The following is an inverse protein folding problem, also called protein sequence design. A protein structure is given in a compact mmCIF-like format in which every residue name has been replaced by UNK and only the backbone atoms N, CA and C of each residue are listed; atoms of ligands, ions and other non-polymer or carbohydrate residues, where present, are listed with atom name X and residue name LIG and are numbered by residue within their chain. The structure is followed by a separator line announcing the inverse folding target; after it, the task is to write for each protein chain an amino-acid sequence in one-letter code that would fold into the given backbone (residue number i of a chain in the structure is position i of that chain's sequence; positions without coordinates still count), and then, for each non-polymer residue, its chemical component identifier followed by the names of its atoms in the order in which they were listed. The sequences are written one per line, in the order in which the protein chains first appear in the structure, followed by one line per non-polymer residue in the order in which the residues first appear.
data_IF_362257094169
#
_entry.id   IF_362257094169
#
_cell.length_a   1.000
_cell.length_b   1.000
_cell.length_c   1.000
_cell.angle_alpha   90.00
_cell.angle_beta   90.00
_cell.angle_gamma   90.00
#
_symmetry.space_group_name_H-M   'P 1'
#
loop_
_entity.id
_entity.type
_entity.pdbx_description
1 polymer ?
#
# COMPACT_ATOMS: atom_id res chain seq x y z
N UNK A 1 3.13 10.47 10.68
CA UNK A 1 2.35 10.21 9.10
C UNK A 1 2.03 11.60 8.80
N UNK A 2 2.19 11.96 7.68
CA UNK A 2 1.31 13.25 7.30
C UNK A 2 0.39 13.35 6.52
N UNK A 3 -0.78 13.34 6.76
CA UNK A 3 -1.75 13.18 5.43
C UNK A 3 -1.28 14.19 3.91
N UNK A 4 -1.25 15.11 4.01
CA UNK A 4 -0.62 15.61 2.82
C UNK A 4 0.49 15.11 2.12
N UNK A 5 1.56 14.83 2.82
CA UNK A 5 2.67 13.68 2.13
C UNK A 5 1.94 12.43 1.69
N UNK A 6 1.05 11.43 2.49
CA UNK A 6 0.56 10.59 1.56
C UNK A 6 -0.46 10.95 0.22
N UNK A 7 -1.23 11.97 0.62
CA UNK A 7 -1.94 12.47 -0.84
C UNK A 7 -1.17 12.51 -1.80
N UNK A 8 0.25 13.72 -1.64
CA UNK A 8 1.16 13.34 -2.49
C UNK A 8 1.79 12.21 -3.49
N UNK A 9 2.22 11.51 -2.12
CA UNK A 9 2.26 10.02 -2.86
C UNK A 9 1.63 9.45 -3.47
N UNK A 10 -0.01 9.48 -3.07
CA UNK A 10 -0.92 8.79 -3.99
C UNK A 10 -0.79 9.22 -5.27
N UNK A 11 -0.47 10.78 -5.45
CA UNK A 11 -0.99 11.23 -6.97
C UNK A 11 0.21 10.93 -7.70
N UNK A 12 1.22 10.94 -6.57
CA UNK A 12 2.41 10.69 -7.81
C UNK A 12 2.42 9.06 -8.38
N UNK A 13 2.30 8.38 -7.33
CA UNK A 13 1.83 6.84 -8.02
C UNK A 13 1.10 6.93 -9.04
N UNK A 14 -0.13 7.26 -9.01
CA UNK A 14 -0.39 7.29 -9.86
C UNK A 14 -0.54 7.69 -11.26
N UNK A 15 0.74 8.97 -11.39
CA UNK A 15 1.41 9.70 -12.57
C UNK A 15 2.28 8.43 -12.93
N UNK A 16 3.28 7.83 -11.75
CA UNK A 16 3.88 7.05 -12.36
C UNK A 16 3.32 5.76 -12.71
N UNK A 17 2.44 4.92 -12.62
CA UNK A 17 1.67 3.89 -13.05
C UNK A 17 1.45 4.25 -14.43
N UNK A 18 0.79 4.92 -14.91
CA UNK A 18 0.43 5.72 -16.03
C UNK A 18 1.73 5.71 -16.64
N UNK A 19 2.75 6.61 -16.68
CA UNK A 19 4.18 6.84 -17.66
C UNK A 19 4.47 5.55 -17.38
N UNK A 20 4.11 4.25 -16.52
CA UNK A 20 5.17 3.21 -16.91
C UNK A 20 4.46 1.98 -18.20
N UNK A 21 3.07 2.13 -18.01
CA UNK A 21 2.35 1.56 -18.82
C UNK A 21 2.51 2.42 -20.72
N UNK A 22 2.54 3.54 -20.73
CA UNK A 22 3.09 4.62 -21.71
C UNK A 22 4.44 4.35 -22.07
N UNK A 23 5.30 4.38 -21.46
CA UNK A 23 6.26 4.09 -21.77
C UNK A 23 6.91 2.38 -22.31
N UNK A 24 6.70 1.79 -22.12
CA UNK A 24 6.13 0.33 -21.35
C UNK A 24 7.53 -0.34 -21.28
N UNK A 25 8.29 0.30 -20.22
CA UNK A 25 9.33 0.12 -19.77
C UNK A 25 9.73 -0.95 -18.50
N UNK A 26 8.75 -1.19 -18.32
CA UNK A 26 8.45 -3.03 -17.20
C UNK A 26 8.20 -4.12 -18.10
N UNK A 27 9.51 -4.72 -17.34
CA UNK A 27 9.61 -6.18 -18.19
C UNK A 27 8.28 -6.96 -17.87
N UNK A 28 7.86 -6.82 -16.68
CA UNK A 28 6.37 -7.32 -16.00
C UNK A 28 4.96 -6.71 -16.60
N UNK A 29 5.40 -5.60 -17.89
CA UNK A 29 3.85 -5.73 -18.21
C UNK A 29 3.57 -6.68 -19.22
N UNK A 30 2.11 -7.14 -19.33
CA UNK A 30 2.27 -8.48 -20.56
C UNK A 30 1.42 -7.45 -21.61
N UNK A 31 0.87 -8.34 -22.86
CA UNK A 31 0.89 -7.51 -23.83
C UNK A 31 -0.82 -7.51 -23.82
N UNK A 32 -1.46 -9.23 -22.94
CA UNK A 32 -3.01 -9.03 -22.64
C UNK A 32 -3.32 -7.47 -21.75
N UNK A 33 -2.69 -7.04 -21.43
CA UNK A 33 -2.82 -5.72 -20.11
C UNK A 33 -3.18 -4.13 -21.18
N UNK A 34 -2.80 -4.78 -22.28
CA UNK A 34 -2.63 -3.28 -23.42
C UNK A 34 -4.15 -3.49 -24.12
N UNK A 35 -4.96 -5.22 -24.25
CA UNK A 35 -6.40 -5.20 -24.88
C UNK A 35 -6.97 -4.34 -23.96
N UNK A 36 -8.07 -3.79 -25.04
CA UNK A 36 -9.37 -3.20 -25.03
C UNK A 36 -10.12 -4.12 -23.60
N UNK A 37 -10.11 -5.09 -23.71
CA UNK A 37 -11.37 -6.12 -22.47
C UNK A 37 -10.52 -5.66 -21.20
N UNK A 38 -8.85 -5.57 -20.74
CA UNK A 38 -8.19 -5.73 -19.75
C UNK A 38 -8.39 -3.92 -19.47
N UNK A 39 -8.32 -3.01 -20.06
CA UNK A 39 -8.40 -1.65 -20.06
C UNK A 39 -10.13 -1.20 -19.39
N UNK A 40 -10.98 -1.95 -20.59
CA UNK A 40 -11.95 -1.64 -20.22
C UNK A 40 -12.57 -2.53 -18.60
N UNK A 41 -12.33 -3.12 -17.99
CA UNK A 41 -12.11 -4.35 -16.80
C UNK A 41 -11.66 -3.22 -15.85
N UNK A 42 -10.56 -2.55 -16.22
CA UNK A 42 -9.92 -1.34 -15.29
C UNK A 42 -10.45 -0.68 -14.77
N UNK A 43 -11.20 -0.01 -15.63
CA UNK A 43 -12.09 1.75 -16.09
C UNK A 43 -13.52 0.86 -14.99
N UNK A 44 -14.12 -0.01 -15.45
CA UNK A 44 -15.41 -0.19 -14.65
C UNK A 44 -14.99 -0.46 -12.75
N UNK A 45 -13.71 -1.36 -12.71
CA UNK A 45 -13.32 -1.75 -11.26
C UNK A 45 -12.98 -0.16 -10.69
N UNK A 46 -12.19 0.92 -11.96
CA UNK A 46 -12.15 2.29 -11.16
C UNK A 46 -13.26 2.93 -10.77
N UNK A 47 -14.54 3.10 -11.79
CA UNK A 47 -16.03 3.57 -11.70
C UNK A 47 -16.56 3.06 -10.76
N UNK A 48 -16.34 1.34 -10.39
CA UNK A 48 -17.36 1.35 -9.22
C UNK A 48 -16.74 1.38 -7.64
N UNK A 49 -15.41 1.75 -7.80
CA UNK A 49 -14.62 2.45 -6.08
C UNK A 49 -14.74 3.93 -6.38
N UNK A 50 -14.98 4.88 -7.39
CA UNK A 50 -15.40 5.77 -7.51
C UNK A 50 -17.08 5.91 -6.85
N UNK A 51 -17.90 4.82 -7.35
CA UNK A 51 -19.51 5.32 -6.98
C UNK A 51 -19.45 4.68 -5.37
N UNK A 52 -18.54 3.73 -4.99
CA UNK A 52 -18.36 3.16 -3.19
C UNK A 52 -18.48 4.04 -2.48
N UNK A 53 -18.48 5.69 -2.62
CA UNK A 53 -17.85 6.34 -1.86
C UNK A 53 -17.71 6.66 -0.57
N UNK A 54 -17.16 6.47 0.45
CA UNK A 54 -17.66 6.97 1.87
C UNK A 54 -17.47 8.68 2.06
N UNK A 55 -18.53 8.73 2.97
CA UNK A 55 -18.31 10.45 3.40
C UNK A 55 -17.45 11.39 2.52
N UNK A 56 -17.46 12.61 2.06
CA UNK A 56 -16.31 13.48 1.53
C UNK A 56 -15.60 13.70 3.51
N UNK A 57 -14.33 13.54 3.66
CA UNK A 57 -13.32 14.27 4.71
C UNK A 57 -13.07 15.25 3.98
N UNK A 58 -12.64 16.31 5.09
CA UNK A 58 -11.59 17.57 4.50
C UNK A 58 -10.06 16.75 4.98
N UNK A 59 -9.07 17.27 4.46
CA UNK A 59 -7.61 16.17 4.28
C UNK A 59 -7.33 16.82 6.09
N UNK A 60 -7.35 17.99 6.18
CA UNK A 60 -7.20 18.66 7.55
C UNK A 60 -7.84 18.11 8.46
N UNK A 61 -8.72 16.89 8.52
CA UNK A 61 -9.57 16.53 9.65
C UNK A 61 -8.98 14.83 9.27
N UNK A 62 -7.97 14.86 8.85
CA UNK A 62 -7.22 13.19 9.10
C UNK A 62 -6.36 13.83 10.55
N UNK A 63 -6.19 12.56 11.11
CA UNK A 63 -5.05 12.22 12.13
C UNK A 63 -3.94 12.47 11.67
N UNK A 64 -2.87 12.98 11.92
CA UNK A 64 -1.58 13.35 11.62
C UNK A 64 -0.65 13.68 12.65
N UNK A 65 0.38 13.28 12.49
CA UNK A 65 1.78 13.61 13.22
C UNK A 65 2.92 13.63 12.34
N UNK A 66 3.52 14.80 12.16
CA UNK A 66 4.98 15.16 11.58
C UNK A 66 5.93 14.71 12.64
N UNK A 67 7.01 13.65 12.61
CA UNK A 67 7.37 13.77 13.55
C UNK A 67 8.82 14.11 13.34
N UNK A 68 9.39 14.33 14.25
CA UNK A 68 10.90 15.26 14.50
C UNK A 68 11.91 14.58 13.82
N UNK A 69 12.00 13.15 13.72
CA UNK A 69 13.00 12.07 13.03
C UNK A 69 12.45 11.14 12.43
N UNK A 70 13.13 9.45 11.86
CA UNK A 70 12.74 8.92 10.93
C UNK A 70 12.88 7.88 12.47
N UNK A 71 13.28 8.37 13.76
CA UNK A 71 13.24 7.19 14.69
C UNK A 71 12.30 7.26 15.42
N UNK A 72 11.68 8.61 15.80
CA UNK A 72 10.44 9.02 16.42
C UNK A 72 9.15 8.35 15.15
N UNK A 73 9.79 8.38 13.55
CA UNK A 73 8.35 7.65 13.33
C UNK A 73 7.92 6.36 13.30
N UNK A 74 9.32 5.56 13.46
CA UNK A 74 9.58 4.17 13.65
C UNK A 74 8.40 3.82 14.83
N UNK A 75 9.39 4.30 16.18
CA UNK A 75 8.56 4.13 16.96
C UNK A 75 6.92 4.17 16.85
N UNK A 76 6.35 5.40 16.67
CA UNK A 76 5.19 6.13 16.44
C UNK A 76 4.68 4.64 15.52
N UNK A 77 5.05 4.40 14.14
CA UNK A 77 4.24 3.36 13.73
C UNK A 77 4.47 1.85 14.66
N UNK A 78 5.25 1.49 15.06
CA UNK A 78 5.67 0.53 15.70
C UNK A 78 4.19 0.32 17.03
N UNK A 79 4.00 1.58 17.60
CA UNK A 79 3.18 1.68 18.48
C UNK A 79 1.87 1.50 18.25
N UNK A 80 1.58 1.80 17.08
CA UNK A 80 0.15 1.62 16.81
C UNK A 80 0.05 0.56 15.78
N UNK A 81 0.88 -0.11 15.42
CA UNK A 81 0.76 -1.49 15.00
C UNK A 81 0.38 -2.61 16.06
N UNK A 82 1.31 -2.07 17.48
CA UNK A 82 0.93 -2.98 19.04
C UNK A 82 -0.20 -2.95 19.29
N UNK A 83 -0.51 -1.31 19.00
CA UNK A 83 -2.41 -1.09 19.90
C UNK A 83 -3.46 -1.68 18.52
N UNK A 84 -2.77 -2.19 17.57
CA UNK A 84 -3.78 -2.57 16.63
C UNK A 84 -3.46 -4.06 16.53
N UNK A 85 -3.33 -5.08 17.56
CA UNK A 85 -3.30 -6.18 17.99
C UNK A 85 -1.81 -7.00 17.03
N UNK A 86 -1.03 -5.87 16.44
CA UNK A 86 0.15 -6.97 15.54
C UNK A 86 1.10 -6.72 16.23
N UNK A 87 1.84 -8.10 17.14
CA UNK A 87 2.61 -8.45 18.41
C UNK A 87 3.86 -8.87 17.42
N UNK A 88 4.39 -8.71 16.43
CA UNK A 88 5.71 -9.13 15.63
C UNK A 88 5.77 -8.44 14.34
N UNK A 89 7.12 -7.75 14.80
CA UNK A 89 7.63 -6.83 13.50
C UNK A 89 9.25 -7.49 13.12
N UNK A 90 9.58 -8.51 11.89
CA UNK A 90 10.56 -8.72 11.91
C UNK A 90 11.37 -7.89 10.99
N UNK A 91 12.62 -7.71 10.62
CA UNK A 91 13.58 -6.98 10.49
C UNK A 91 14.84 -7.99 9.68
N UNK A 92 14.99 -7.64 8.41
CA UNK A 92 16.13 -8.73 7.85
C UNK A 92 16.93 -8.17 7.07
N UNK A 93 18.28 -8.00 8.04
CA UNK A 93 19.15 -6.88 6.80
C UNK A 93 20.12 -7.44 5.54
N UNK A 94 19.56 -7.08 4.45
CA UNK A 94 19.90 -7.24 3.02
C UNK A 94 20.96 -6.60 2.65
N UNK A 95 21.41 -5.34 3.41
CA UNK A 95 22.52 -5.03 2.74
C UNK A 95 23.49 -5.15 2.26
N UNK A 96 24.63 -5.09 1.37
CA UNK A 96 25.94 -5.77 0.62
C UNK A 96 26.59 -4.60 1.07
N UNK A 97 27.90 -5.43 0.98
CA UNK A 97 29.09 -4.06 1.50
C UNK A 97 29.62 -3.52 0.20
N UNK A 98 29.62 -4.30 -0.68
CA UNK A 98 30.13 -3.94 -2.33
C UNK A 98 29.24 -3.03 -2.98
N UNK A 99 27.89 -2.61 -2.38
CA UNK A 99 27.05 -1.58 -2.54
C UNK A 99 27.02 -0.70 -1.95
N UNK A 100 27.15 -0.51 -0.79
CA UNK A 100 27.45 0.96 0.20
C UNK A 100 25.83 1.46 0.39
N UNK A 101 24.91 0.65 0.49
CA UNK A 101 23.40 1.30 0.52
C UNK A 101 22.48 0.17 1.71
N UNK A 102 22.11 0.70 2.78
CA UNK A 102 21.72 0.23 3.59
C UNK A 102 20.37 -0.22 2.95
N UNK A 103 19.91 -1.84 3.13
CA UNK A 103 18.64 -2.26 2.56
C UNK A 103 18.04 -3.29 3.59
N UNK A 104 16.55 -2.87 3.92
CA UNK A 104 15.62 -3.85 5.13
C UNK A 104 14.94 -4.31 4.20
N UNK A 105 14.70 -5.48 4.78
CA UNK A 105 13.24 -6.32 4.62
C UNK A 105 12.44 -6.25 5.40
N UNK A 106 11.58 -5.50 5.94
CA UNK A 106 10.45 -5.98 7.08
C UNK A 106 9.14 -6.93 6.85
N UNK A 107 8.99 -7.66 7.59
CA UNK A 107 8.07 -8.51 7.42
C UNK A 107 7.26 -8.49 8.92
N UNK A 108 6.00 -8.17 9.06
CA UNK A 108 4.68 -8.37 9.95
C UNK A 108 4.08 -8.79 9.55
N UNK A 109 4.14 -9.92 10.43
CA UNK A 109 3.17 -11.04 10.57
C UNK A 109 1.75 -10.61 11.04
N UNK A 110 0.59 -11.22 9.94
CA UNK A 110 -1.06 -10.35 10.28
C UNK A 110 -1.21 -9.64 9.78
N UNK A 111 -0.36 -8.46 9.03
CA UNK A 111 -0.66 -7.81 7.60
C UNK A 111 -1.12 -8.18 6.73
N UNK A 112 -2.01 -7.84 6.39
CA UNK A 112 -2.38 -7.84 4.95
C UNK A 112 -1.57 -7.68 3.62
N UNK A 113 -1.33 -8.87 2.90
CA UNK A 113 -0.65 -8.44 1.69
C UNK A 113 -1.24 -8.02 0.35
N UNK A 114 -0.91 -7.96 -0.82
CA UNK A 114 -1.90 -7.53 -1.87
C UNK A 114 -2.87 -8.59 -2.59
N UNK A 115 -4.11 -7.98 -2.38
CA UNK A 115 -5.04 -8.91 -2.78
C UNK A 115 -5.38 -9.36 -4.13
N UNK A 116 -4.44 -8.77 -5.07
CA UNK A 116 -4.54 -9.19 -6.56
C UNK A 116 -3.72 -10.11 -7.03
N UNK A 117 -2.62 -10.44 -6.02
CA UNK A 117 -1.38 -11.54 -6.69
C UNK A 117 -2.34 -12.92 -5.91
N UNK A 118 -2.02 -14.05 -7.01
CA UNK A 118 -2.77 -15.33 -6.76
C UNK A 118 -2.22 -16.14 -6.01
N UNK A 119 -1.42 -15.49 -5.21
CA UNK A 119 -0.81 -16.39 -3.46
C UNK A 119 -1.31 -15.63 -2.18
N UNK A 120 -2.53 -14.80 -2.96
CA UNK A 120 -3.15 -14.17 -1.48
C UNK A 120 -3.80 -14.72 -0.53
N UNK A 121 -3.11 -15.18 0.81
CA UNK A 121 -4.31 -15.61 1.26
C UNK A 121 -4.76 -14.94 2.45
N UNK A 122 -5.87 -14.26 2.58
CA UNK A 122 -7.08 -13.48 3.85
C UNK A 122 -6.20 -13.97 5.36
N UNK A 123 -5.58 -12.77 5.86
CA UNK A 123 -4.88 -13.39 7.23
C UNK A 123 -6.43 -13.17 8.33
N UNK A 124 -6.05 -13.18 9.60
CA UNK A 124 -7.40 -13.58 10.51
C UNK A 124 -7.68 -12.04 10.96
N UNK A 125 -7.34 -11.11 10.63
CA UNK A 125 -7.91 -9.49 10.40
C UNK A 125 -9.09 -9.38 8.79
N UNK A 126 -8.72 -9.76 8.04
CA UNK A 126 -9.60 -10.05 6.67
C UNK A 126 -10.70 -11.01 6.76
N UNK A 127 -10.66 -12.03 7.62
CA UNK A 127 -10.97 -12.97 7.93
C UNK A 127 -12.19 -12.70 8.66
N UNK A 128 -11.98 -11.81 9.91
CA UNK A 128 -12.96 -11.27 11.15
C UNK A 128 -13.72 -10.32 10.28
N UNK A 129 -13.48 -9.55 9.57
CA UNK A 129 -14.12 -8.04 8.72
C UNK A 129 -15.26 -8.80 7.89
N UNK A 130 -15.00 -9.56 7.43
CA UNK A 130 -15.98 -10.57 6.04
C UNK A 130 -17.23 -11.41 6.91
N UNK A 131 -16.96 -12.04 8.10
CA UNK A 131 -17.67 -12.34 9.05
C UNK A 131 -18.51 -11.51 9.61
N UNK A 132 -17.89 -10.36 10.16
CA UNK A 132 -18.94 -9.34 11.06
C UNK A 132 -19.91 -8.45 10.31
N UNK A 133 -19.19 -8.44 8.50
CA UNK A 133 -20.33 -8.11 7.60
C UNK A 133 -21.47 -8.67 6.71
N UNK A 134 -22.06 -10.06 7.91
CA UNK A 134 -22.97 -11.11 7.68
C UNK A 134 -24.01 -10.55 8.92
#
# INVERSE_FOLDING_TARGET
PVPETALLKALIEAAQVRTTYVSAARDDLTAEEYSESYRDKRRRQAERLLAERSSIRRLASAEGRAAQDVAASVTWLTERLQAAGVSEIITVDLSKEEIGLPVVRVVIPGLEGPDDHNAYMPGDRARRMSDSGR
#
